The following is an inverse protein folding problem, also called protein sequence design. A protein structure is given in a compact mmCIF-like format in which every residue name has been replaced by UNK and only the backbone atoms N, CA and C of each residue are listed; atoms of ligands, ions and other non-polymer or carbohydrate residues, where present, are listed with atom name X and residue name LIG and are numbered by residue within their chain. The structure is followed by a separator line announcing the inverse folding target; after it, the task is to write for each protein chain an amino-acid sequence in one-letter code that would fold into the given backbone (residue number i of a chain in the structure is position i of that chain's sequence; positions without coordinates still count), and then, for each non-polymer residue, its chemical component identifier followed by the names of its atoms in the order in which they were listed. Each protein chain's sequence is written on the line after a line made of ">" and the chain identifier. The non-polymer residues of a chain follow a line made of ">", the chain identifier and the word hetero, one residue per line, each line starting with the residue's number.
data_IF_066693597012
#
_entry.id   IF_066693597012
#
_cell.length_a   1.000
_cell.length_b   1.000
_cell.length_c   1.000
_cell.angle_alpha   90.00
_cell.angle_beta   90.00
_cell.angle_gamma   90.00
#
_symmetry.space_group_name_H-M   'P 1'
#
loop_
_entity.id
_entity.type
_entity.pdbx_description
1 polymer ?
#
# COMPACT_ATOMS: atom_id res chain seq x y z
N UNK A 1 -17.66 -6.25 -6.86
CA UNK A 1 -17.68 -8.02 -6.59
C UNK A 1 -16.58 -8.82 -6.84
N UNK A 2 -16.35 -8.52 -8.12
CA UNK A 2 -15.06 -9.76 -8.68
C UNK A 2 -13.79 -9.77 -8.36
N UNK A 3 -13.42 -8.18 -7.98
CA UNK A 3 -12.07 -7.84 -7.13
C UNK A 3 -12.04 -8.87 -6.17
N UNK A 4 -12.91 -8.68 -5.17
CA UNK A 4 -13.40 -9.27 -3.88
C UNK A 4 -12.95 -10.96 -3.69
N UNK A 5 -13.69 -11.56 -4.64
CA UNK A 5 -13.86 -12.88 -4.77
C UNK A 5 -12.80 -13.76 -5.22
N UNK A 6 -11.79 -12.78 -5.87
CA UNK A 6 -10.73 -13.06 -6.61
C UNK A 6 -9.66 -13.21 -5.01
N UNK A 7 -9.86 -12.21 -4.86
CA UNK A 7 -8.87 -11.76 -3.45
C UNK A 7 -8.84 -12.88 -2.45
N UNK A 8 -10.00 -13.27 -2.22
CA UNK A 8 -10.59 -14.73 -1.22
C UNK A 8 -10.36 -15.38 -1.65
N UNK A 9 -9.96 -15.79 -2.96
CA UNK A 9 -9.64 -17.27 -3.84
C UNK A 9 -8.43 -17.38 -3.61
N UNK A 10 -7.47 -16.32 -4.10
CA UNK A 10 -6.61 -16.37 -3.51
C UNK A 10 -5.31 -16.56 -2.30
N UNK A 11 -6.33 -16.26 -1.02
CA UNK A 11 -6.24 -16.14 0.07
C UNK A 11 -6.11 -17.88 0.60
N UNK A 12 -7.37 -18.89 0.11
CA UNK A 12 -7.73 -19.96 0.11
C UNK A 12 -6.97 -21.14 -0.39
N UNK A 13 -5.61 -20.40 -1.11
CA UNK A 13 -4.69 -21.54 -1.70
C UNK A 13 -3.62 -21.99 -0.74
N UNK A 14 -3.66 -23.33 -0.54
CA UNK A 14 -2.65 -23.99 0.83
C UNK A 14 -1.26 -23.56 0.52
N UNK A 15 -0.40 -23.41 -0.48
CA UNK A 15 0.83 -22.79 -0.69
C UNK A 15 0.80 -21.98 -1.50
N UNK A 16 0.66 -20.78 -1.22
CA UNK A 16 0.45 -19.36 -1.69
C UNK A 16 1.98 -18.71 -1.05
N UNK A 17 2.31 -18.11 -2.01
CA UNK A 17 3.71 -16.91 -1.79
C UNK A 17 3.22 -15.97 -1.11
N UNK A 18 3.98 -15.41 0.12
CA UNK A 18 3.57 -14.55 1.12
C UNK A 18 3.32 -13.32 0.88
N UNK A 19 3.92 -13.08 -0.55
CA UNK A 19 4.43 -11.59 -1.25
C UNK A 19 2.42 -11.61 -1.57
N UNK A 20 1.98 -12.88 -2.36
CA UNK A 20 1.14 -12.91 -2.46
C UNK A 20 -0.49 -12.86 -1.73
N UNK A 21 0.14 -13.35 -0.82
CA UNK A 21 -1.09 -13.37 0.45
C UNK A 21 -1.00 -11.76 0.96
N UNK A 22 -0.04 -11.33 0.78
CA UNK A 22 -0.42 -9.84 1.07
C UNK A 22 -0.99 -9.10 0.05
N UNK A 23 -0.67 -9.05 -1.14
CA UNK A 23 -1.66 -8.65 -2.29
C UNK A 23 -2.83 -9.01 -1.99
N UNK A 24 -3.27 -10.07 -1.56
CA UNK A 24 -4.82 -10.48 -1.51
C UNK A 24 -5.62 -9.71 -0.52
N UNK A 25 -4.73 -9.79 0.85
CA UNK A 25 -5.47 -8.97 1.83
C UNK A 25 -5.51 -7.65 1.67
N UNK A 26 -4.49 -6.76 1.03
CA UNK A 26 -4.54 -5.36 0.44
C UNK A 26 -5.46 -5.34 -0.56
N UNK A 27 -6.07 -6.01 -1.19
CA UNK A 27 -6.87 -5.63 -2.12
C UNK A 27 -8.32 -6.09 -1.72
N UNK A 28 -8.62 -7.21 -1.01
CA UNK A 28 -9.42 -7.35 0.09
C UNK A 28 -10.16 -6.49 0.39
N UNK A 29 -9.29 -5.74 1.37
CA UNK A 29 -9.63 -4.26 2.02
C UNK A 29 -9.94 -3.38 1.13
N UNK A 30 -9.16 -3.16 0.01
CA UNK A 30 -9.21 -2.16 -0.71
C UNK A 30 -10.92 -2.50 -1.23
N UNK A 31 -11.19 -3.39 -1.87
CA UNK A 31 -12.11 -4.07 -2.58
C UNK A 31 -13.63 -3.69 -1.35
N UNK A 32 -13.62 -4.05 -0.20
CA UNK A 32 -14.36 -3.66 1.31
C UNK A 32 -14.83 -2.46 1.37
N UNK A 33 -13.34 -1.41 1.42
CA UNK A 33 -13.68 -0.07 1.48
C UNK A 33 -14.31 0.70 -0.06
N UNK A 34 -14.46 0.41 -0.60
CA UNK A 34 -15.15 0.28 -1.88
C UNK A 34 -16.62 0.05 -1.89
N UNK A 35 -17.01 -1.51 -1.34
CA UNK A 35 -18.06 -1.70 -0.88
C UNK A 35 -19.25 -0.92 0.54
N UNK A 36 -18.12 0.11 1.39
CA UNK A 36 -18.86 0.50 2.30
C UNK A 36 -18.55 -0.20 3.47
N UNK A 37 -17.58 -0.94 3.57
CA UNK A 37 -17.77 -2.04 4.43
C UNK A 37 -16.27 -2.28 5.02
N UNK A 38 -15.88 -0.71 5.57
CA UNK A 38 -14.87 -0.52 6.39
C UNK A 38 -14.26 -1.45 7.48
N UNK A 39 -15.20 -2.27 8.60
CA UNK A 39 -14.99 -2.88 9.53
C UNK A 39 -14.22 -4.56 8.82
N UNK A 40 -15.15 -4.79 7.90
CA UNK A 40 -14.37 -6.43 7.64
C UNK A 40 -13.03 -5.45 6.69
N UNK A 41 -13.07 -4.18 6.31
CA UNK A 41 -11.52 -4.11 5.53
C UNK A 41 -10.51 -4.48 6.31
N UNK A 42 -10.80 -3.58 7.94
CA UNK A 42 -9.99 -3.50 8.77
C UNK A 42 -9.58 -4.76 9.64
N UNK A 43 -10.28 -6.06 8.97
CA UNK A 43 -10.07 -7.41 9.24
C UNK A 43 -9.46 -7.87 8.76
N UNK A 44 -9.00 -7.37 7.35
CA UNK A 44 -7.49 -7.73 6.85
C UNK A 44 -6.36 -7.24 7.23
N UNK A 45 -6.18 -6.13 7.36
CA UNK A 45 -5.18 -5.54 8.04
C UNK A 45 -4.33 -6.09 9.23
N UNK A 46 -6.04 -6.22 10.33
CA UNK A 46 -5.73 -6.73 11.85
C UNK A 46 -5.00 -8.01 11.73
N UNK A 47 -4.73 -8.79 10.23
CA UNK A 47 -3.89 -10.14 10.13
C UNK A 47 -2.40 -9.51 10.54
N UNK A 48 -1.78 -8.53 9.95
CA UNK A 48 -0.53 -7.86 10.57
C UNK A 48 -0.29 -7.04 11.48
N UNK A 49 -0.91 -7.06 12.44
CA UNK A 49 -1.12 -6.79 13.81
C UNK A 49 -0.36 -7.35 14.94
N UNK A 50 0.80 -7.20 15.08
CA UNK A 50 0.85 -7.83 16.39
C UNK A 50 1.24 -6.92 17.90
N UNK A 51 0.56 -7.95 18.35
CA UNK A 51 -0.05 -6.93 19.63
C UNK A 51 0.22 -5.92 20.56
N UNK A 52 -0.67 -4.73 20.78
CA UNK A 52 0.43 -3.12 20.53
C UNK A 52 0.00 -2.55 19.40
N UNK A 53 1.00 -1.87 19.07
CA UNK A 53 1.35 -0.95 17.88
C UNK A 53 2.09 -1.72 17.35
N UNK A 54 2.71 -2.99 17.04
CA UNK A 54 3.54 -3.72 16.55
C UNK A 54 2.99 -4.21 14.91
N UNK A 55 3.28 -3.81 14.02
CA UNK A 55 3.06 -4.01 12.83
C UNK A 55 4.10 -5.27 12.35
N UNK A 56 3.93 -6.65 11.86
CA UNK A 56 4.83 -7.83 11.20
C UNK A 56 4.71 -7.60 9.70
N UNK A 57 6.41 -7.67 9.67
CA UNK A 57 6.46 -7.59 8.11
C UNK A 57 5.92 -8.77 7.03
N UNK A 58 5.45 -8.47 6.06
CA UNK A 58 4.33 -9.54 5.60
C UNK A 58 4.92 -10.57 4.70
N UNK A 59 5.91 -10.06 4.34
CA UNK A 59 6.86 -10.83 3.34
C UNK A 59 8.43 -10.45 3.09
N UNK A 60 9.55 -11.43 3.41
CA UNK A 60 11.18 -10.94 4.00
C UNK A 60 11.49 -11.09 2.49
N UNK A 61 12.87 -10.76 2.71
CA UNK A 61 13.45 -10.26 1.30
C UNK A 61 13.90 -11.74 0.49
N UNK A 62 14.08 -13.20 1.44
CA UNK A 62 14.17 -14.34 0.53
C UNK A 62 12.95 -14.63 -0.10
N UNK A 63 11.55 -14.48 0.36
CA UNK A 63 10.52 -14.39 -0.32
C UNK A 63 10.37 -13.42 -1.86
N UNK A 64 10.82 -12.77 -1.70
CA UNK A 64 11.11 -11.88 -2.64
C UNK A 64 12.29 -12.27 -3.90
N UNK A 65 12.76 -12.53 -3.22
CA UNK A 65 14.05 -13.32 -4.42
C UNK A 65 13.31 -14.88 -4.55
N UNK A 66 13.22 -15.59 -4.37
CA UNK A 66 12.06 -16.92 -4.58
C UNK A 66 11.49 -16.62 -5.39
N UNK A 67 10.59 -15.45 -5.48
CA UNK A 67 9.66 -15.32 -6.41
C UNK A 67 9.91 -15.24 -7.76
N UNK A 68 11.38 -13.65 -7.91
CA UNK A 68 12.04 -13.68 -8.87
C UNK A 68 13.17 -14.53 -9.44
N UNK A 69 13.19 -15.98 -8.87
CA UNK A 69 13.86 -16.85 -9.47
C UNK A 69 13.08 -17.85 -9.76
N UNK A 70 12.14 -18.03 -8.95
CA UNK A 70 10.84 -18.82 -9.98
C UNK A 70 10.51 -18.25 -11.82
N UNK A 71 10.38 -17.54 -11.41
CA UNK A 71 9.94 -16.58 -13.01
C UNK A 71 11.53 -16.51 -13.79
N UNK A 72 12.68 -16.59 -13.49
CA UNK A 72 13.55 -16.73 -14.19
C UNK A 72 13.82 -18.53 -14.74
N UNK A 73 13.13 -19.32 -14.28
CA UNK A 73 13.19 -20.46 -14.38
C UNK A 73 12.10 -21.29 -15.37
N UNK A 74 10.99 -20.90 -15.26
CA UNK A 74 9.58 -21.29 -15.70
C UNK A 74 9.52 -20.95 -17.63
N UNK A 75 10.24 -19.82 -18.17
CA UNK A 75 10.93 -19.71 -19.25
C UNK A 75 11.86 -20.45 -20.28
N UNK A 76 12.77 -20.76 -19.49
CA UNK A 76 13.77 -21.60 -20.19
C UNK A 76 13.68 -23.02 -20.56
N UNK A 77 12.48 -24.22 -19.69
CA UNK A 77 12.07 -25.55 -19.87
C UNK A 77 11.53 -25.76 -20.96
N UNK A 78 10.84 -24.90 -21.30
CA UNK A 78 9.89 -25.27 -22.88
C UNK A 78 10.20 -24.89 -23.96
N UNK A 79 11.73 -24.46 -23.96
CA UNK A 79 12.15 -24.44 -26.08
C UNK A 79 13.57 -25.65 -26.12
N UNK A 80 12.84 -26.68 -26.39
CA UNK A 80 13.66 -28.04 -26.44
C UNK A 80 13.81 -27.53 -28.40
N UNK A 81 15.07 -26.80 -28.26
CA UNK A 81 15.14 -26.43 -29.59
C UNK A 81 16.87 -25.87 -29.88
N UNK A 82 17.93 -26.27 -30.02
CA UNK A 82 19.01 -25.67 -30.41
C UNK A 82 18.58 -24.83 -31.86
N UNK A 83 19.50 -23.10 -32.04
CA UNK A 83 19.87 -23.03 -32.57
C UNK A 83 19.95 -21.73 -32.60
N UNK A 84 21.55 -21.26 -32.45
CA UNK A 84 21.98 -19.82 -32.49
C UNK A 84 20.95 -19.01 -33.57
N UNK A 85 20.07 -17.44 -33.39
CA UNK A 85 19.72 -16.36 -34.18
C UNK A 85 19.47 -14.95 -32.78
N UNK A 86 20.64 -14.08 -32.86
CA UNK A 86 20.35 -12.83 -32.07
C UNK A 86 19.11 -12.06 -32.52
N UNK A 87 17.69 -12.04 -31.79
CA UNK A 87 17.30 -11.18 -31.98
C UNK A 87 17.13 -10.48 -30.29
N UNK A 88 17.52 -9.37 -29.97
CA UNK A 88 17.60 -8.29 -28.81
C UNK A 88 16.08 -7.77 -29.02
N UNK A 89 14.77 -8.52 -28.67
CA UNK A 89 13.73 -8.06 -28.68
C UNK A 89 13.40 -7.36 -27.25
N UNK A 90 12.65 -5.98 -26.48
CA UNK A 90 12.95 -6.08 -25.46
C UNK A 90 11.86 -6.78 -25.05
N UNK A 91 12.29 -7.77 -24.31
CA UNK A 91 11.26 -8.35 -22.71
C UNK A 91 9.91 -8.06 -22.96
N UNK A 92 9.04 -8.21 -23.15
CA UNK A 92 7.65 -7.56 -22.39
C UNK A 92 7.87 -8.03 -20.64
N UNK A 93 8.86 -8.16 -19.88
CA UNK A 93 8.89 -8.38 -18.78
C UNK A 93 7.76 -7.20 -18.30
N UNK A 94 6.35 -7.55 -18.15
CA UNK A 94 5.51 -6.85 -17.58
C UNK A 94 6.30 -7.08 -15.99
N UNK A 95 7.11 -5.95 -15.67
CA UNK A 95 7.53 -5.88 -14.38
C UNK A 95 6.52 -5.67 -13.46
N UNK A 96 5.89 -6.69 -13.22
CA UNK A 96 5.46 -6.23 -11.47
C UNK A 96 6.45 -5.95 -10.93
N UNK A 97 6.78 -4.44 -10.52
CA UNK A 97 7.53 -3.82 -9.59
C UNK A 97 7.01 -4.42 -8.31
N UNK A 98 7.47 -5.25 -7.84
CA UNK A 98 6.75 -5.97 -6.42
C UNK A 98 7.52 -4.96 -5.31
N UNK A 99 6.64 -4.64 -4.37
CA UNK A 99 7.36 -3.40 -3.15
C UNK A 99 8.11 -4.54 -2.57
N UNK A 100 9.41 -3.65 -2.35
CA UNK A 100 10.19 -4.14 -1.07
C UNK A 100 9.74 -4.04 0.39
N UNK A 101 9.97 -5.36 1.28
CA UNK A 101 9.01 -5.60 1.88
C UNK A 101 9.31 -4.36 3.30
N UNK A 102 10.06 -3.52 3.11
CA UNK A 102 10.22 -2.22 3.92
C UNK A 102 9.12 -1.29 4.09
N UNK A 103 8.84 -1.06 2.12
CA UNK A 103 7.87 -0.51 1.37
C UNK A 103 6.45 -0.76 1.43
N UNK A 104 6.22 -2.38 1.78
CA UNK A 104 5.08 -2.94 2.07
C UNK A 104 4.85 -2.72 3.42
N UNK A 105 5.76 -2.71 4.26
CA UNK A 105 5.29 -2.24 6.10
C UNK A 105 4.90 -0.87 5.76
N UNK A 106 5.76 -0.11 5.11
CA UNK A 106 5.20 1.34 5.38
C UNK A 106 3.74 1.34 4.85
N UNK A 107 3.50 1.04 3.83
CA UNK A 107 1.81 0.85 3.49
C UNK A 107 1.27 0.47 4.46
N UNK A 108 1.34 -0.61 4.96
CA UNK A 108 0.68 -1.13 6.12
C UNK A 108 0.71 0.15 7.36
N UNK A 109 1.37 0.65 7.66
CA UNK A 109 1.21 1.75 9.03
C UNK A 109 0.30 2.82 8.08
N UNK A 110 1.02 3.08 7.05
CA UNK A 110 -0.34 4.20 6.38
C UNK A 110 -1.57 4.09 6.20
N UNK A 111 -2.12 2.46 6.05
CA UNK A 111 -3.31 1.80 6.31
C UNK A 111 -4.04 1.97 7.50
N UNK A 112 -2.81 1.41 8.69
CA UNK A 112 -3.95 1.61 9.57
C UNK A 112 -3.61 2.72 10.46
N UNK A 113 -3.21 3.66 10.02
CA UNK A 113 -3.21 5.18 10.34
C UNK A 113 -4.34 5.81 9.95
N UNK A 114 -4.85 5.73 8.72
CA UNK A 114 -5.95 6.09 8.11
C UNK A 114 -7.27 5.32 8.82
N UNK A 115 -6.87 3.60 9.30
CA UNK A 115 -8.10 3.22 9.79
C UNK A 115 -8.35 3.92 10.93
N UNK A 116 -7.35 3.85 11.81
CA UNK A 116 -7.35 4.70 13.61
C UNK A 116 -7.80 6.07 13.30
N UNK A 117 -7.47 6.78 12.65
CA UNK A 117 -8.01 8.27 11.98
C UNK A 117 -9.48 8.14 12.06
N UNK A 118 -9.91 7.78 11.24
CA UNK A 118 -11.49 7.12 10.82
C UNK A 118 -12.69 6.97 12.21
N UNK A 119 -11.63 6.20 12.69
CA UNK A 119 -12.46 5.58 13.68
C UNK A 119 -12.10 6.67 15.14
N UNK A 120 -11.32 7.87 15.08
CA UNK A 120 -11.31 8.86 15.88
C UNK A 120 -9.95 8.67 16.75
N UNK A 121 -9.41 7.55 16.96
CA UNK A 121 -8.11 7.32 17.51
C UNK A 121 -6.97 7.74 17.50
N UNK A 122 -7.19 8.93 16.91
CA UNK A 122 -5.67 10.24 16.56
C UNK A 122 -4.55 10.28 17.39
N UNK A 123 -4.20 9.28 18.53
CA UNK A 123 -2.68 9.20 18.91
C UNK A 123 -2.03 7.88 18.14
N UNK A 124 -2.85 7.44 18.41
CA UNK A 124 -2.59 6.26 17.22
C UNK A 124 -2.27 5.98 16.11
N UNK A 125 -3.29 6.89 15.33
CA UNK A 125 -3.30 7.31 14.16
C UNK A 125 -1.67 8.15 14.02
N UNK A 126 -1.68 9.05 14.77
CA UNK A 126 -0.54 9.57 14.32
C UNK A 126 0.84 9.31 14.80
N UNK A 127 0.44 7.93 16.15
CA UNK A 127 1.83 7.14 15.68
C UNK A 127 2.29 6.06 14.49
N UNK A 128 0.88 5.42 13.88
CA UNK A 128 1.22 4.66 12.73
C UNK A 128 1.75 5.63 11.85
N UNK A 129 1.25 6.61 11.51
CA UNK A 129 1.58 7.80 10.40
C UNK A 129 3.10 8.20 10.58
N UNK A 130 3.80 8.01 11.75
CA UNK A 130 4.93 8.78 11.93
C UNK A 130 5.76 7.64 11.56
N UNK A 131 5.45 6.27 11.89
CA UNK A 131 6.40 5.34 11.59
C UNK A 131 6.40 4.95 10.07
N UNK A 132 5.66 5.12 9.04
CA UNK A 132 5.22 4.71 8.17
C UNK A 132 6.50 6.08 7.00
N UNK A 133 6.13 7.27 7.72
CA UNK A 133 7.27 8.36 7.14
C UNK A 133 8.38 8.57 7.83
N UNK A 134 8.84 7.42 8.72
CA UNK A 134 10.39 7.37 9.08
C UNK A 134 10.46 6.43 8.27
N UNK A 135 9.97 4.77 7.30
CA UNK A 135 10.55 4.07 6.68
C UNK A 135 10.71 4.30 5.29
N UNK A 136 9.85 5.34 4.90
CA UNK A 136 9.81 6.17 3.25
C UNK A 136 9.44 7.82 3.59
N UNK A 137 10.50 8.38 3.85
CA UNK A 137 9.99 9.96 4.19
C UNK A 137 9.47 10.86 3.00
N UNK A 138 9.52 10.29 1.76
CA UNK A 138 8.81 11.27 0.79
C UNK A 138 8.14 10.00 -0.03
N UNK A 139 6.86 9.37 1.03
CA UNK A 139 6.10 8.71 0.36
C UNK A 139 4.73 9.56 0.33
N UNK A 140 4.17 9.40 -1.01
CA UNK A 140 2.63 10.86 -1.05
C UNK A 140 1.51 10.09 -0.22
N UNK A 141 1.69 8.86 -0.18
CA UNK A 141 0.35 8.50 0.51
C UNK A 141 0.53 8.51 2.30
N UNK A 142 1.55 8.17 2.44
CA UNK A 142 2.00 9.02 4.12
C UNK A 142 1.58 10.50 4.19
N UNK A 143 2.59 11.05 3.60
CA UNK A 143 2.26 12.58 3.40
C UNK A 143 0.90 12.82 3.66
N UNK A 144 -0.31 12.13 2.78
CA UNK A 144 -1.24 12.63 2.58
C UNK A 144 -2.08 12.32 4.05
N UNK A 145 -2.38 10.92 4.57
CA UNK A 145 -2.57 10.50 5.60
C UNK A 145 -2.35 11.28 6.82
N UNK A 146 -0.86 11.57 6.43
CA UNK A 146 -0.42 12.85 7.99
C UNK A 146 -1.41 14.16 7.95
N UNK A 147 -1.28 14.81 6.86
CA UNK A 147 -2.52 15.74 6.09
C UNK A 147 -3.97 15.41 6.76
N UNK A 148 -4.29 14.12 6.39
CA UNK A 148 -5.31 14.14 7.13
C UNK A 148 -5.35 14.35 8.60
N UNK A 149 -4.54 13.18 9.19
CA UNK A 149 -4.54 13.37 10.48
C UNK A 149 -4.21 14.52 11.43
N UNK A 150 -3.76 15.24 10.83
CA UNK A 150 -3.43 16.67 11.30
C UNK A 150 -5.05 17.12 11.22
N UNK A 151 -5.88 17.49 9.96
CA UNK A 151 -6.89 17.81 9.58
C UNK A 151 -8.32 17.24 11.01
N UNK A 152 -7.86 16.24 11.21
CA UNK A 152 -8.98 15.73 12.24
C UNK A 152 -8.59 15.97 13.76
N UNK A 153 -7.03 16.46 14.15
CA UNK A 153 -6.98 17.15 15.22
C UNK A 153 -7.09 18.71 15.03
N UNK A 154 -7.62 19.32 13.68
CA UNK A 154 -8.19 20.79 13.49
C UNK A 154 -6.56 20.95 13.51
N UNK A 155 -5.78 20.48 12.95
CA UNK A 155 -4.18 21.28 12.82
C UNK A 155 -4.36 21.77 11.37
N UNK A 156 -5.22 22.27 10.92
CA UNK A 156 -4.84 23.28 10.03
C UNK A 156 -3.99 23.73 8.94
N UNK A 157 -2.92 24.29 9.67
CA UNK A 157 -1.99 25.33 9.40
C UNK A 157 -0.63 24.02 9.19
N UNK A 158 -0.84 22.80 9.81
CA UNK A 158 0.12 22.18 9.40
C UNK A 158 -0.10 21.34 8.78
N UNK A 159 -1.21 20.66 8.64
CA UNK A 159 -1.86 20.52 6.85
C UNK A 159 -1.91 20.70 6.25
N UNK A 160 -1.95 22.30 5.90
CA UNK A 160 -1.37 22.83 4.71
C UNK A 160 0.19 23.25 4.48
N UNK A 161 0.84 23.22 5.54
CA UNK A 161 2.15 23.07 5.19
C UNK A 161 2.49 21.82 4.91
N UNK A 162 2.14 20.37 5.52
CA UNK A 162 2.70 19.39 4.85
C UNK A 162 2.29 19.59 3.03
N UNK A 163 1.11 19.57 2.84
CA UNK A 163 0.82 20.18 1.79
C UNK A 163 1.29 20.17 0.57
N UNK A 164 1.61 22.04 1.19
CA UNK A 164 2.47 22.64 -0.23
C UNK A 164 4.12 21.99 -0.17
N UNK A 165 4.09 21.15 0.99
CA UNK A 165 5.82 20.26 0.26
C UNK A 165 5.61 18.74 -0.04
N UNK A 166 4.49 18.47 -0.34
CA UNK A 166 4.44 17.40 -1.36
C UNK A 166 3.50 17.82 -3.06
N UNK A 167 5.33 17.84 -3.49
CA UNK A 167 5.18 18.38 -4.85
C UNK A 167 3.98 17.84 -6.22
N UNK A 168 3.30 16.79 -5.41
CA UNK A 168 2.20 16.10 -6.40
C UNK A 168 0.75 16.81 -6.77
N UNK A 169 0.44 17.45 -5.36
CA UNK A 169 -0.56 18.17 -5.50
C UNK A 169 -0.65 19.40 -6.31
N UNK A 170 -1.54 19.43 -7.30
CA UNK A 170 -1.68 20.12 -7.81
C UNK A 170 -3.24 21.04 -7.63
N UNK A 171 -3.22 22.17 -6.83
CA UNK A 171 -3.88 23.03 -6.30
C UNK A 171 -4.80 23.78 -7.45
N UNK A 172 -5.93 23.43 -7.59
CA UNK A 172 -7.08 24.20 -9.04
C UNK A 172 -7.44 24.92 -8.54
N UNK A 173 -7.29 26.33 -8.55
CA UNK A 173 -7.59 27.58 -7.95
C UNK A 173 -9.46 27.53 -8.08
N UNK A 174 -9.40 27.07 -6.96
CA UNK A 174 -11.20 27.29 -5.93
C UNK A 174 -11.62 28.82 -6.45
N UNK A 175 -12.25 29.19 -7.47
CA UNK A 175 -13.05 30.17 -7.90
C UNK A 175 -14.23 30.58 -6.80
N UNK A 176 -13.85 30.39 -5.31
CA UNK A 176 -14.58 30.51 -4.13
C UNK A 176 -14.05 31.95 -3.85
N UNK A 177 -14.15 32.87 -3.79
CA UNK A 177 -14.27 33.75 -2.94
C UNK A 177 -14.98 34.23 -1.45
N UNK A 178 -13.51 33.79 -0.86
CA UNK A 178 -14.20 34.16 0.92
C UNK A 178 -14.36 35.42 0.92
N UNK A 179 -15.37 36.01 1.27
CA UNK A 179 -15.64 37.07 1.15
C UNK A 179 -15.63 37.37 2.67
N UNK A 180 -14.36 38.18 2.95
CA UNK A 180 -14.50 38.25 4.51
C UNK A 180 -15.43 39.44 4.84
N UNK A 181 -16.31 39.16 5.81
CA UNK A 181 -17.25 39.39 6.40
C UNK A 181 -16.50 40.99 7.29
N UNK A 182 -16.66 42.36 7.09
CA UNK A 182 -16.26 43.08 7.97
C UNK A 182 -16.55 43.22 9.42
#
# INVERSE_FOLDING_TARGET
>A
MKALSIARSLLELPECSRIYIFLGHVYAAEALCLLNRAKDAADHLMTYLSGGNNVDLPFSEEDSEQLQGVRAVDYEELNGGSMSAKSSSPEYTLGIVFLKPEEALASLYVNFAALYAMQGELDQARQFVAQALSMVPNSPEATLTAVYVDLKLGKSQEALAKLKQCSRVTFLPSGLTLNKAS
#
